data_IF_833543593529
#
_entry.id   IF_833543593529
#
_cell.length_a   1.000
_cell.length_b   1.000
_cell.length_c   1.000
_cell.angle_alpha   90.00
_cell.angle_beta   90.00
_cell.angle_gamma   90.00
#
_symmetry.space_group_name_H-M   'P 1'
#
loop_
_entity.id
_entity.type
_entity.pdbx_description
1 polymer ?
#
# COMPACT_ATOMS: atom_id res chain seq x y z
N UNK A 1 -15.51 0.47 12.29
CA UNK A 1 -13.85 -0.04 12.34
C UNK A 1 -14.07 -1.95 12.89
N UNK A 2 -14.16 -1.29 14.60
CA UNK A 2 -13.91 -2.38 15.13
C UNK A 2 -15.22 -3.78 14.53
N UNK A 3 -16.34 -3.46 14.38
CA UNK A 3 -17.51 -4.30 13.56
C UNK A 3 -16.79 -5.18 12.86
N UNK A 4 -16.15 -4.54 11.38
CA UNK A 4 -15.49 -4.94 10.61
C UNK A 4 -14.38 -5.59 10.60
N UNK A 5 -13.97 -5.32 11.62
CA UNK A 5 -12.42 -6.27 12.03
C UNK A 5 -13.16 -7.71 12.49
N UNK A 6 -13.85 -7.80 13.27
CA UNK A 6 -14.61 -8.75 13.94
C UNK A 6 -15.20 -9.33 13.24
N UNK A 7 -16.03 -9.00 12.16
CA UNK A 7 -15.99 -9.64 11.08
C UNK A 7 -15.72 -10.60 10.44
N UNK A 8 -14.61 -10.10 9.79
CA UNK A 8 -13.13 -10.41 9.02
C UNK A 8 -12.41 -11.76 9.92
N UNK A 9 -12.33 -11.17 11.47
CA UNK A 9 -11.36 -12.35 12.30
C UNK A 9 -12.32 -13.15 12.08
N UNK A 10 -13.80 -13.21 12.39
CA UNK A 10 -14.74 -14.75 12.22
C UNK A 10 -14.94 -15.52 11.42
N UNK A 11 -14.94 -14.97 10.14
CA UNK A 11 -14.61 -15.33 8.76
C UNK A 11 -13.39 -16.53 8.30
N UNK A 12 -12.30 -15.46 8.83
CA UNK A 12 -11.00 -16.05 8.95
C UNK A 12 -11.45 -17.76 10.17
N UNK A 13 -11.57 -17.14 11.18
CA UNK A 13 -11.69 -18.10 12.62
C UNK A 13 -12.58 -19.46 11.95
N UNK A 14 -13.81 -19.16 11.51
CA UNK A 14 -14.76 -20.25 10.99
C UNK A 14 -14.20 -21.01 9.54
N UNK A 15 -13.49 -20.70 8.83
CA UNK A 15 -13.04 -20.80 7.59
C UNK A 15 -11.53 -22.12 8.31
N UNK A 16 -10.75 -21.78 8.94
CA UNK A 16 -10.09 -22.38 9.74
C UNK A 16 -10.31 -23.67 10.47
N UNK A 17 -11.98 -23.62 11.36
CA UNK A 17 -12.29 -24.33 11.82
C UNK A 17 -13.32 -25.84 11.11
N UNK A 18 -13.70 -25.18 9.41
CA UNK A 18 -14.41 -25.75 8.43
C UNK A 18 -13.44 -26.25 7.87
N UNK A 19 -12.11 -26.25 7.64
CA UNK A 19 -10.84 -26.87 6.41
C UNK A 19 -10.74 -27.97 7.05
N UNK A 20 -10.21 -29.18 6.13
CA UNK A 20 -9.85 -30.18 6.54
C UNK A 20 -8.36 -29.98 7.50
N UNK A 21 -7.74 -30.50 8.40
CA UNK A 21 -6.56 -30.41 8.54
C UNK A 21 -5.43 -30.52 7.98
N UNK A 22 -4.37 -29.44 7.77
CA UNK A 22 -3.47 -29.77 7.01
C UNK A 22 -2.36 -31.06 7.57
N UNK A 23 -2.13 -31.54 6.37
CA UNK A 23 -0.95 -32.68 6.82
C UNK A 23 0.58 -32.65 6.72
N UNK A 24 0.89 -32.11 7.35
CA UNK A 24 2.59 -31.55 7.46
C UNK A 24 3.50 -32.38 6.83
N UNK A 25 3.25 -33.90 6.45
CA UNK A 25 4.23 -34.21 5.45
C UNK A 25 4.09 -34.02 4.23
N UNK A 26 2.89 -33.90 3.97
CA UNK A 26 2.74 -33.29 2.61
C UNK A 26 3.25 -31.28 1.76
N UNK A 27 4.76 -31.59 2.40
CA UNK A 27 4.99 -30.51 1.68
C UNK A 27 5.00 -29.65 0.15
N UNK A 28 4.30 -30.42 -0.33
CA UNK A 28 4.27 -30.33 -2.14
C UNK A 28 3.13 -29.24 -2.11
N UNK A 29 2.32 -29.56 -0.98
CA UNK A 29 1.04 -28.32 -0.90
C UNK A 29 1.79 -26.82 -0.73
N UNK A 30 2.71 -26.89 -0.12
CA UNK A 30 3.41 -25.73 0.45
C UNK A 30 3.92 -24.71 -0.45
N UNK A 31 4.62 -25.63 -1.36
CA UNK A 31 5.50 -25.62 -2.42
C UNK A 31 4.68 -24.14 -3.21
N UNK A 32 5.42 -23.10 -3.89
CA UNK A 32 5.14 -22.24 -5.04
C UNK A 32 4.52 -23.00 -5.62
N UNK A 33 3.77 -22.13 -6.86
CA UNK A 33 3.62 -22.87 -8.33
C UNK A 33 4.17 -22.39 -8.59
N UNK A 34 4.55 -23.30 -9.60
CA UNK A 34 5.40 -23.19 -10.63
C UNK A 34 5.30 -23.99 -11.69
N UNK A 35 3.70 -24.49 -12.27
CA UNK A 35 3.19 -25.46 -13.45
C UNK A 35 4.06 -26.98 -13.29
N UNK A 36 4.43 -27.17 -12.07
CA UNK A 36 4.94 -28.74 -11.49
C UNK A 36 6.39 -28.77 -11.42
N UNK A 37 6.80 -27.67 -12.17
CA UNK A 37 8.57 -27.45 -11.82
C UNK A 37 9.14 -27.04 -10.77
N UNK A 38 10.10 -28.21 -10.29
CA UNK A 38 10.89 -27.93 -8.79
C UNK A 38 11.90 -26.50 -9.05
N UNK A 39 11.18 -25.59 -9.26
CA UNK A 39 12.20 -23.56 -9.43
C UNK A 39 12.70 -23.61 -8.29
N UNK A 40 13.61 -22.74 -8.31
CA UNK A 40 14.60 -22.42 -7.02
C UNK A 40 13.85 -21.12 -6.01
N UNK A 41 13.55 -20.96 -5.41
CA UNK A 41 13.43 -19.67 -4.58
C UNK A 41 14.32 -18.08 -5.33
N UNK A 42 13.73 -17.52 -6.35
CA UNK A 42 14.61 -16.36 -6.39
C UNK A 42 13.78 -15.29 -6.06
N UNK A 43 14.56 -14.60 -5.60
CA UNK A 43 14.05 -13.61 -5.54
C UNK A 43 14.29 -12.22 -6.27
N UNK A 44 13.44 -12.15 -7.06
CA UNK A 44 13.42 -11.00 -8.35
C UNK A 44 13.12 -9.62 -7.11
N UNK A 45 14.06 -8.97 -8.18
CA UNK A 45 13.94 -7.57 -7.67
C UNK A 45 12.93 -6.79 -8.53
N UNK A 46 11.81 -7.00 -8.02
CA UNK A 46 10.60 -6.47 -9.04
C UNK A 46 10.86 -4.85 -9.16
N UNK A 47 10.94 -4.72 -10.41
CA UNK A 47 10.81 -3.29 -10.64
C UNK A 47 9.05 -2.67 -10.28
N UNK A 48 8.88 -1.97 -9.65
CA UNK A 48 7.62 -0.89 -9.31
C UNK A 48 7.95 -0.38 -10.54
N UNK A 49 7.21 -0.17 -11.63
CA UNK A 49 6.69 0.23 -12.88
C UNK A 49 5.97 2.18 -12.24
N UNK A 50 5.55 1.85 -11.27
CA UNK A 50 4.75 3.40 -11.14
C UNK A 50 5.17 3.48 -9.87
N UNK A 51 6.93 3.87 -9.52
CA UNK A 51 7.75 4.40 -8.38
C UNK A 51 7.52 5.62 -7.97
N UNK A 52 6.86 6.21 -9.22
CA UNK A 52 7.03 7.51 -9.57
C UNK A 52 5.70 7.94 -8.94
N UNK A 53 4.72 7.66 -9.46
CA UNK A 53 3.24 7.85 -9.05
C UNK A 53 3.25 7.64 -8.12
N UNK A 54 3.53 6.91 -7.17
CA UNK A 54 3.57 6.44 -5.43
C UNK A 54 4.01 7.39 -4.80
N UNK A 55 5.52 7.95 -5.22
CA UNK A 55 5.99 9.25 -4.85
C UNK A 55 5.39 10.63 -4.57
N UNK A 56 4.99 10.91 -6.16
CA UNK A 56 4.25 11.98 -6.25
C UNK A 56 3.01 11.98 -5.53
N UNK A 57 1.86 11.03 -6.15
CA UNK A 57 1.11 10.46 -4.55
C UNK A 57 0.97 10.95 -3.26
N UNK A 58 2.29 10.51 -2.58
CA UNK A 58 2.33 10.62 -1.21
C UNK A 58 2.88 12.08 -0.95
N UNK A 59 3.18 12.78 -1.79
CA UNK A 59 3.67 14.29 -1.58
C UNK A 59 2.45 15.33 -1.59
N UNK A 60 1.73 14.70 -3.06
CA UNK A 60 0.22 15.34 -2.75
C UNK A 60 -0.35 15.07 -1.59
N UNK A 61 -0.87 13.99 -1.27
CA UNK A 61 -1.41 13.15 0.32
C UNK A 61 -0.90 14.09 1.46
N UNK A 62 0.34 14.59 1.80
CA UNK A 62 1.11 15.68 2.47
C UNK A 62 0.32 16.69 2.60
N UNK A 63 0.16 17.31 1.17
CA UNK A 63 -0.42 18.63 0.83
C UNK A 63 -1.82 18.57 0.96
N UNK A 64 -2.42 17.79 0.84
CA UNK A 64 -3.94 17.64 1.35
C UNK A 64 -4.20 17.61 2.46
N UNK A 65 -3.39 16.49 3.48
CA UNK A 65 -3.53 17.06 4.75
C UNK A 65 -3.27 18.56 5.73
N UNK A 66 -2.27 18.55 5.41
CA UNK A 66 -2.18 20.15 5.48
C UNK A 66 -3.13 21.51 5.12
N UNK A 67 -3.60 21.06 3.62
CA UNK A 67 -5.04 22.12 4.18
C UNK A 67 -6.09 21.46 4.83
N UNK A 68 -6.37 19.86 4.81
CA UNK A 68 -7.42 19.69 5.63
C UNK A 68 -7.08 20.22 7.09
N UNK A 69 -6.21 20.14 7.66
CA UNK A 69 -5.81 20.48 9.22
C UNK A 69 -5.74 22.15 9.31
N UNK A 70 -5.58 22.99 8.12
CA UNK A 70 -5.67 23.94 8.35
C UNK A 70 -6.76 25.16 7.77
N UNK A 71 -7.72 24.50 7.53
CA UNK A 71 -8.88 24.63 6.67
C UNK A 71 -9.92 25.90 7.18
N UNK A 72 -9.90 26.04 8.40
CA UNK A 72 -10.60 26.99 9.71
C UNK A 72 -9.41 27.74 10.72
N UNK A 73 -8.44 27.64 10.41
CA UNK A 73 -6.62 28.60 11.10
C UNK A 73 -6.97 29.82 10.07
N UNK A 74 -6.80 30.55 10.87
CA UNK A 74 -6.35 32.17 10.52
C UNK A 74 -5.06 32.02 9.63
N UNK A 75 -4.10 31.20 9.84
CA UNK A 75 -3.19 30.91 8.86
C UNK A 75 -3.06 29.52 7.53
N UNK A 76 -4.48 29.74 6.63
CA UNK A 76 -4.08 28.59 5.91
C UNK A 76 -3.87 29.62 5.08
N UNK A 77 -3.33 30.05 4.78
CA UNK A 77 -2.64 30.87 3.64
C UNK A 77 -1.01 30.07 3.45
N UNK A 78 -0.77 29.64 4.67
CA UNK A 78 -0.02 28.86 4.44
C UNK A 78 0.42 28.11 4.02
N UNK A 79 -0.64 27.01 3.94
CA UNK A 79 -0.75 25.54 3.28
C UNK A 79 -1.21 25.95 1.60
N UNK A 80 -1.62 26.89 1.07
CA UNK A 80 -1.31 27.52 -0.08
C UNK A 80 -0.40 27.77 -0.67
N UNK A 81 0.13 28.70 0.40
CA UNK A 81 1.68 28.62 -0.04
C UNK A 81 2.30 27.28 -0.32
N UNK A 82 2.41 26.93 0.11
CA UNK A 82 2.97 25.09 1.15
C UNK A 82 2.85 24.25 -0.62
N UNK A 83 1.12 24.13 -1.29
CA UNK A 83 0.95 23.70 -2.35
C UNK A 83 1.35 24.49 -3.55
N UNK A 84 2.00 25.64 -3.78
CA UNK A 84 2.42 26.75 -4.47
C UNK A 84 3.94 25.98 -4.43
N UNK A 85 4.42 25.75 -3.53
CA UNK A 85 5.61 25.51 -3.35
C UNK A 85 5.86 23.99 -3.83
N UNK A 86 5.05 23.08 -3.44
CA UNK A 86 5.08 21.55 -4.24
C UNK A 86 5.19 21.77 -5.84
N UNK A 87 4.20 22.12 -6.25
CA UNK A 87 3.66 22.44 -7.36
C UNK A 87 4.94 22.99 -8.28
N UNK A 88 5.51 23.89 -7.69
CA UNK A 88 6.59 24.86 -8.85
C UNK A 88 7.84 23.29 -8.67
N UNK A 89 8.30 22.84 -7.67
CA UNK A 89 9.06 21.38 -7.53
C UNK A 89 8.34 20.72 -8.35
N UNK A 90 7.34 20.10 -8.49
CA UNK A 90 7.00 19.11 -9.47
C UNK A 90 6.93 19.80 -10.75
N UNK A 91 6.73 20.94 -11.42
CA UNK A 91 7.08 21.08 -12.65
C UNK A 91 8.74 21.31 -12.85
N UNK A 92 9.50 21.95 -11.69
CA UNK A 92 11.02 21.38 -12.09
C UNK A 92 11.42 20.06 -12.40
N UNK A 93 10.61 19.70 -10.88
CA UNK A 93 11.28 17.89 -11.49
C UNK A 93 11.00 17.25 -13.20
N UNK A 94 9.80 17.86 -13.56
CA UNK A 94 9.65 16.93 -15.10
C UNK A 94 10.21 18.11 -16.19
N UNK A 95 11.04 19.05 -15.86
CA UNK A 95 11.95 19.59 -16.37
C UNK A 95 13.29 19.17 -16.74
N UNK A 96 13.58 18.44 -16.20
CA UNK A 96 15.05 17.85 -16.01
C UNK A 96 14.49 16.60 -16.30
#
# INVERSE_FOLDING_TARGET
>A
MALTLLFVLSLYLLGRFMAPPFDKKNIEKIQPYSCGEELPIEQIQIKIHQYYLAAVFTVLEVAALFLALTIYSPLAYLALIYLGLVFVTYLAYRSV
#
